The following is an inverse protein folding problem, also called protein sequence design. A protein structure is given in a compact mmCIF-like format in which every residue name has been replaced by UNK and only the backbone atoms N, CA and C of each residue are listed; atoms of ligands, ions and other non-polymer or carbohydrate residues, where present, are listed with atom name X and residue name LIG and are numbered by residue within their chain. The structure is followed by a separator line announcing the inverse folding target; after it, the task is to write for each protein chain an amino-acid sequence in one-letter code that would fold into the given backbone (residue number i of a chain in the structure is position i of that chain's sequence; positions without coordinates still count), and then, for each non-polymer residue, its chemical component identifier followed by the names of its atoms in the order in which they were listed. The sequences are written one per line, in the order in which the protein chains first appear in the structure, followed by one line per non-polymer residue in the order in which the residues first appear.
data_IF_102638523347
#
_entry.id   IF_102638523347
#
_cell.length_a   1.000
_cell.length_b   1.000
_cell.length_c   1.000
_cell.angle_alpha   90.00
_cell.angle_beta   90.00
_cell.angle_gamma   90.00
#
_symmetry.space_group_name_H-M   'P 1'
#
loop_
_entity.id
_entity.type
_entity.pdbx_description
1 polymer ?
#
# COMPACT_ATOMS: atom_id res chain seq x y z
N UNK A 1 -49.70 -28.63 -42.92
CA UNK A 1 -49.58 -26.96 -41.73
C UNK A 1 -48.10 -27.54 -41.92
N UNK A 2 -47.22 -26.89 -42.54
CA UNK A 2 -45.89 -26.56 -42.61
C UNK A 2 -45.69 -25.62 -41.35
N UNK A 3 -44.66 -25.82 -40.53
CA UNK A 3 -44.33 -24.27 -39.65
C UNK A 3 -42.20 -24.02 -40.22
N UNK A 4 -42.19 -23.24 -40.74
CA UNK A 4 -41.42 -22.44 -41.13
C UNK A 4 -40.92 -22.37 -39.43
N UNK A 5 -39.50 -22.83 -39.42
CA UNK A 5 -38.70 -22.02 -38.28
C UNK A 5 -37.14 -21.42 -38.82
N UNK A 6 -37.34 -20.34 -39.21
CA UNK A 6 -36.27 -19.90 -39.62
C UNK A 6 -36.19 -18.43 -38.81
N UNK A 7 -35.91 -18.23 -37.72
CA UNK A 7 -35.02 -17.02 -37.11
C UNK A 7 -33.55 -17.46 -36.53
N UNK A 8 -32.78 -16.82 -37.37
CA UNK A 8 -31.34 -16.58 -36.77
C UNK A 8 -31.50 -15.22 -36.46
N UNK A 9 -31.43 -14.94 -35.51
CA UNK A 9 -31.24 -13.89 -34.56
C UNK A 9 -29.83 -13.20 -34.84
N UNK A 10 -28.89 -12.65 -35.83
CA UNK A 10 -27.72 -12.20 -35.96
C UNK A 10 -27.80 -11.57 -34.59
N UNK A 11 -27.15 -11.97 -33.57
CA UNK A 11 -26.76 -11.00 -32.84
C UNK A 11 -25.53 -9.83 -33.11
N UNK A 12 -25.57 -8.81 -33.35
CA UNK A 12 -25.03 -7.00 -33.67
C UNK A 12 -24.33 -6.93 -32.42
N UNK A 13 -23.13 -7.76 -31.92
CA UNK A 13 -22.43 -7.33 -31.38
C UNK A 13 -22.03 -5.23 -32.01
N UNK A 14 -22.38 -4.57 -30.96
CA UNK A 14 -22.09 -3.42 -31.34
C UNK A 14 -20.72 -3.24 -31.40
N UNK A 15 -19.52 -2.48 -32.52
CA UNK A 15 -18.56 -2.07 -32.66
C UNK A 15 -17.91 -1.57 -30.99
N UNK A 16 -17.03 -2.15 -30.15
CA UNK A 16 -16.57 -1.41 -28.94
C UNK A 16 -15.81 -0.10 -29.63
N UNK A 17 -16.15 1.30 -28.85
CA UNK A 17 -15.85 2.02 -29.45
C UNK A 17 -14.09 2.05 -29.42
N UNK A 18 -13.27 2.51 -30.43
CA UNK A 18 -11.97 2.28 -30.73
C UNK A 18 -11.39 3.54 -29.47
N UNK A 19 -10.51 2.85 -28.78
CA UNK A 19 -9.78 3.48 -27.87
C UNK A 19 -9.39 4.78 -28.15
N UNK A 20 -9.43 5.88 -27.33
CA UNK A 20 -9.09 6.91 -27.48
C UNK A 20 -7.94 6.82 -27.15
N UNK A 21 -6.65 7.45 -28.04
CA UNK A 21 -5.29 7.24 -28.13
C UNK A 21 -5.23 8.97 -27.36
N UNK A 22 -4.84 8.84 -26.20
CA UNK A 22 -4.04 9.74 -25.63
C UNK A 22 -2.80 10.27 -26.21
N UNK A 23 -2.51 11.55 -26.45
CA UNK A 23 -1.29 12.45 -26.90
C UNK A 23 0.08 11.45 -25.89
N UNK A 24 -0.18 11.25 -25.01
CA UNK A 24 0.97 10.31 -24.07
C UNK A 24 0.75 8.83 -24.46
N UNK A 25 0.43 8.39 -24.69
CA UNK A 25 0.13 6.92 -25.68
C UNK A 25 1.00 6.99 -27.25
N UNK A 26 0.66 7.75 -27.72
CA UNK A 26 1.83 8.42 -29.00
C UNK A 26 2.85 8.43 -28.47
N UNK A 27 3.32 9.44 -27.65
CA UNK A 27 5.04 10.02 -27.51
C UNK A 27 5.47 8.60 -27.17
N UNK A 28 4.86 8.37 -25.97
CA UNK A 28 5.38 6.73 -25.67
C UNK A 28 5.90 5.57 -27.47
N UNK A 29 5.04 5.51 -27.86
CA UNK A 29 5.42 4.47 -29.32
C UNK A 29 6.69 5.11 -29.74
N UNK A 30 6.07 6.88 -29.91
CA UNK A 30 7.66 7.30 -31.02
C UNK A 30 8.95 7.14 -30.32
N UNK A 31 8.94 7.51 -28.53
CA UNK A 31 9.79 7.35 -27.46
C UNK A 31 10.55 5.80 -27.82
N UNK A 32 9.44 4.48 -27.97
CA UNK A 32 9.84 3.25 -28.31
C UNK A 32 10.83 2.93 -29.71
N UNK A 33 10.12 3.92 -31.13
CA UNK A 33 11.02 3.56 -32.30
C UNK A 33 11.91 4.69 -32.37
N UNK A 34 12.18 5.26 -31.30
CA UNK A 34 13.55 5.88 -31.61
C UNK A 34 14.97 5.46 -30.96
N UNK A 35 14.47 4.65 -29.65
CA UNK A 35 14.93 3.92 -28.66
C UNK A 35 15.00 2.48 -29.08
N UNK A 36 14.30 1.88 -29.75
CA UNK A 36 13.75 0.75 -29.99
C UNK A 36 13.17 0.19 -29.10
N UNK A 37 13.19 0.50 -27.67
CA UNK A 37 12.31 -0.53 -26.64
C UNK A 37 12.08 0.76 -25.64
N UNK A 38 10.93 0.23 -24.77
CA UNK A 38 10.28 1.33 -23.56
C UNK A 38 10.50 0.03 -22.72
N UNK A 39 10.14 0.49 -21.53
CA UNK A 39 10.56 0.63 -20.12
C UNK A 39 9.22 0.37 -19.64
N UNK A 40 8.90 -0.67 -18.77
CA UNK A 40 7.31 -1.29 -17.87
C UNK A 40 6.87 0.16 -17.06
N UNK A 41 8.09 0.86 -16.68
CA UNK A 41 7.68 2.09 -15.66
C UNK A 41 7.25 3.51 -16.26
N UNK A 42 8.02 3.61 -18.16
CA UNK A 42 7.08 4.35 -19.32
C UNK A 42 5.84 4.30 -19.10
N UNK A 43 5.67 2.48 -19.26
CA UNK A 43 3.91 2.28 -19.78
C UNK A 43 3.46 2.35 -18.37
N UNK A 44 3.66 2.30 -16.91
CA UNK A 44 2.65 2.77 -16.37
C UNK A 44 2.58 4.39 -15.66
N UNK A 45 3.68 4.77 -16.14
CA UNK A 45 3.39 6.67 -16.39
C UNK A 45 2.50 7.40 -17.42
N UNK A 46 2.16 5.96 -18.20
CA UNK A 46 1.50 6.77 -19.26
C UNK A 46 -0.10 5.99 -18.58
N UNK A 47 -0.14 4.88 -18.50
CA UNK A 47 -1.51 4.53 -17.86
C UNK A 47 -1.12 4.14 -16.24
N UNK A 48 -1.18 5.05 -15.48
CA UNK A 48 -0.95 4.60 -13.88
C UNK A 48 -2.11 4.28 -13.18
N UNK A 49 -3.81 4.04 -13.61
CA UNK A 49 -4.99 3.29 -13.70
C UNK A 49 -4.66 2.03 -14.49
N UNK A 50 -3.39 1.43 -14.55
CA UNK A 50 -3.78 0.11 -16.11
C UNK A 50 -4.87 -1.16 -15.67
N UNK A 51 -5.63 -0.63 -14.30
CA UNK A 51 -6.50 -1.80 -13.53
C UNK A 51 -7.67 -1.58 -14.47
N UNK A 52 -8.02 -0.25 -14.74
CA UNK A 52 -9.31 0.24 -15.00
C UNK A 52 -9.02 0.54 -17.13
N UNK A 53 -8.07 0.91 -17.18
CA UNK A 53 -7.43 0.88 -18.67
C UNK A 53 -7.00 0.04 -19.63
N UNK A 54 -7.38 -1.71 -18.96
CA UNK A 54 -7.01 -2.64 -20.28
C UNK A 54 -6.95 -2.76 -20.97
N UNK A 55 -8.31 -2.31 -21.34
CA UNK A 55 -8.48 -2.68 -22.98
C UNK A 55 -7.18 -1.95 -24.13
N UNK A 56 -6.59 -0.40 -23.34
CA UNK A 56 -5.29 0.27 -23.72
C UNK A 56 -4.21 -0.08 -23.62
N UNK A 57 -3.99 -1.23 -22.65
CA UNK A 57 -2.73 -1.58 -22.41
C UNK A 57 -2.56 -2.49 -23.35
N UNK A 58 -3.46 -3.52 -23.27
CA UNK A 58 -3.17 -4.78 -24.27
C UNK A 58 -3.24 -3.90 -25.93
N UNK A 59 -3.89 -3.18 -26.01
CA UNK A 59 -3.72 -2.11 -27.65
C UNK A 59 -2.41 -1.60 -26.93
N UNK A 60 -1.75 -1.21 -26.32
CA UNK A 60 -0.39 -0.60 -26.22
C UNK A 60 0.43 -2.14 -26.66
N UNK A 61 0.21 -2.72 -26.29
CA UNK A 61 1.09 -3.61 -26.23
C UNK A 61 1.30 -4.47 -27.34
N UNK A 62 -0.11 -4.92 -27.81
CA UNK A 62 0.02 -5.25 -29.36
C UNK A 62 0.65 -3.94 -30.43
N UNK A 63 0.55 -3.36 -30.31
CA UNK A 63 1.08 -2.07 -31.08
C UNK A 63 2.49 -1.80 -30.81
N UNK A 64 3.06 -2.00 -29.82
CA UNK A 64 4.58 -1.90 -29.15
C UNK A 64 5.02 -3.31 -30.25
N UNK A 65 4.62 -4.51 -30.15
CA UNK A 65 5.26 -5.66 -30.64
C UNK A 65 4.65 -5.41 -32.45
N UNK A 66 3.84 -4.94 -32.99
CA UNK A 66 3.52 -5.10 -34.55
C UNK A 66 5.00 -3.71 -34.95
N UNK A 67 5.15 -3.26 -34.23
CA UNK A 67 6.44 -2.22 -34.43
C UNK A 67 8.23 -2.53 -34.08
N UNK A 68 7.84 -3.87 -33.24
CA UNK A 68 9.11 -4.50 -33.14
C UNK A 68 9.96 -3.86 -31.73
N UNK A 69 9.05 -3.12 -31.12
CA UNK A 69 9.75 -2.21 -30.02
C UNK A 69 9.52 -3.65 -28.72
N UNK A 70 10.62 -3.56 -28.30
CA UNK A 70 11.18 -4.45 -27.14
C UNK A 70 10.91 -3.40 -25.88
N UNK A 71 10.01 -4.99 -24.44
CA UNK A 71 9.55 -3.79 -23.35
C UNK A 71 10.38 -4.37 -22.53
N UNK A 72 11.90 -3.39 -21.81
CA UNK A 72 12.23 -3.83 -20.94
C UNK A 72 12.49 -3.57 -19.71
N UNK A 73 12.36 -4.51 -18.75
CA UNK A 73 12.30 -4.12 -17.34
C UNK A 73 13.85 -2.68 -16.65
N UNK A 74 13.34 -1.80 -15.74
CA UNK A 74 14.68 -0.95 -15.89
C UNK A 74 15.70 -0.97 -15.26
N UNK A 75 15.12 -2.19 -14.36
CA UNK A 75 16.25 -2.84 -13.18
C UNK A 75 17.13 -3.64 -13.44
N UNK A 76 17.22 -4.32 -14.94
CA UNK A 76 17.95 -4.90 -15.86
C UNK A 76 19.01 -4.75 -16.67
N UNK A 77 19.82 -4.16 -16.39
CA UNK A 77 21.25 -3.80 -16.66
C UNK A 77 20.80 -4.92 -18.07
N UNK A 78 21.40 -4.43 -19.43
CA UNK A 78 21.33 -5.29 -20.76
C UNK A 78 22.05 -6.20 -21.03
N UNK A 79 22.78 -7.24 -20.03
CA UNK A 79 23.14 -8.02 -19.71
C UNK A 79 22.67 -9.64 -19.95
N UNK A 80 21.55 -9.72 -19.56
CA UNK A 80 20.75 -10.88 -19.29
C UNK A 80 19.88 -11.37 -20.35
N UNK A 81 19.70 -10.84 -21.57
CA UNK A 81 18.75 -11.09 -22.16
C UNK A 81 19.37 -11.82 -23.33
N UNK A 82 20.08 -13.06 -23.24
CA UNK A 82 20.42 -14.25 -24.08
C UNK A 82 19.69 -15.31 -23.72
N UNK A 83 18.93 -15.42 -24.73
CA UNK A 83 17.97 -16.72 -24.91
C UNK A 83 17.68 -17.92 -23.71
N UNK A 84 16.40 -17.21 -24.27
CA UNK A 84 14.98 -18.90 -23.20
C UNK A 84 15.72 -20.52 -23.42
N UNK A 85 16.88 -20.37 -22.13
CA UNK A 85 17.15 -21.69 -21.80
C UNK A 85 15.99 -22.36 -20.67
N UNK A 86 15.91 -23.82 -21.42
CA UNK A 86 14.50 -24.24 -20.61
C UNK A 86 15.42 -24.58 -18.76
N UNK A 87 14.81 -23.73 -18.19
CA UNK A 87 14.77 -24.07 -16.34
C UNK A 87 16.17 -24.16 -16.31
N UNK A 88 17.09 -23.12 -16.03
CA UNK A 88 18.14 -22.80 -14.88
C UNK A 88 17.31 -23.11 -13.25
N UNK A 89 17.74 -23.91 -12.40
CA UNK A 89 17.35 -23.73 -11.36
C UNK A 89 17.29 -22.46 -10.90
N UNK A 90 16.55 -22.09 -10.14
CA UNK A 90 16.33 -20.79 -9.34
C UNK A 90 17.60 -20.59 -8.29
N UNK A 91 18.36 -19.79 -8.29
CA UNK A 91 19.66 -19.63 -7.40
C UNK A 91 18.88 -18.69 -6.71
N UNK A 92 18.63 -19.34 -5.15
CA UNK A 92 17.81 -18.69 -4.26
C UNK A 92 19.06 -18.25 -2.68
N UNK A 93 20.22 -17.91 -3.35
CA UNK A 93 21.19 -17.28 -2.78
C UNK A 93 20.75 -15.62 -2.33
N UNK A 94 20.81 -16.08 -1.23
CA UNK A 94 20.17 -14.58 -0.47
C UNK A 94 18.52 -14.48 0.10
N UNK A 95 18.26 -15.78 -0.44
CA UNK A 95 16.75 -15.43 0.66
C UNK A 95 16.96 -16.46 1.75
N UNK A 96 16.32 -15.95 2.79
CA UNK A 96 16.78 -16.35 4.61
C UNK A 96 15.59 -17.68 4.16
N UNK A 97 16.73 -18.93 4.36
CA UNK A 97 16.31 -19.92 4.90
C UNK A 97 15.51 -20.33 6.01
N UNK A 98 14.52 -19.88 5.50
CA UNK A 98 12.99 -20.25 5.95
C UNK A 98 12.32 -21.42 5.30
N UNK A 99 11.81 -22.80 6.49
CA UNK A 99 11.17 -23.77 6.22
C UNK A 99 9.81 -23.71 4.76
N UNK A 100 9.34 -22.72 5.48
CA UNK A 100 8.19 -22.23 4.55
C UNK A 100 8.73 -22.02 3.35
N UNK A 101 9.23 -21.17 3.29
CA UNK A 101 10.04 -21.00 1.62
C UNK A 101 10.59 -21.95 0.94
N UNK A 102 11.46 -22.87 1.59
CA UNK A 102 11.69 -24.55 1.64
C UNK A 102 10.36 -25.21 0.59
N UNK A 103 9.53 -25.18 1.68
CA UNK A 103 8.61 -26.32 0.76
C UNK A 103 7.80 -25.60 0.22
N UNK A 104 7.47 -24.62 -0.11
CA UNK A 104 6.58 -23.83 -1.10
C UNK A 104 7.24 -24.12 -2.32
N UNK A 105 8.45 -23.91 -2.18
CA UNK A 105 9.37 -24.28 -3.45
C UNK A 105 9.38 -25.49 -3.78
N UNK A 106 9.47 -26.96 -3.38
CA UNK A 106 9.41 -27.54 -3.45
C UNK A 106 8.01 -28.56 -4.32
N UNK A 107 6.77 -27.62 -3.59
CA UNK A 107 5.03 -27.75 -4.05
C UNK A 107 5.40 -27.18 -5.15
N UNK A 108 5.54 -25.86 -5.55
CA UNK A 108 5.56 -25.05 -6.77
C UNK A 108 6.43 -26.24 -8.50
N UNK A 109 7.61 -26.50 -7.45
CA UNK A 109 8.64 -27.44 -8.52
C UNK A 109 7.99 -29.02 -8.96
N UNK A 110 6.78 -29.81 -8.08
CA UNK A 110 6.19 -30.72 -8.39
C UNK A 110 5.06 -30.43 -10.35
N UNK A 111 4.90 -29.39 -10.01
CA UNK A 111 3.72 -29.23 -11.29
C UNK A 111 5.15 -29.12 -12.48
N UNK A 112 4.39 -29.68 -13.62
CA UNK A 112 5.55 -29.56 -14.63
C UNK A 112 4.99 -28.60 -15.44
N UNK A 113 5.84 -27.65 -16.40
CA UNK A 113 5.83 -26.41 -17.46
C UNK A 113 4.82 -27.24 -18.01
N UNK A 114 3.48 -25.99 -18.52
CA UNK A 114 3.27 -26.05 -19.72
C UNK A 114 3.45 -25.65 -21.52
N UNK A 115 3.25 -26.50 -22.15
CA UNK A 115 3.41 -26.33 -23.67
C UNK A 115 2.48 -25.26 -24.19
N UNK A 116 3.06 -24.28 -25.06
CA UNK A 116 2.08 -23.18 -25.93
C UNK A 116 0.63 -24.18 -25.99
N UNK A 117 0.49 -25.17 -26.60
CA UNK A 117 -0.40 -25.77 -27.01
C UNK A 117 -1.47 -26.53 -25.92
N UNK A 118 -0.56 -26.61 -24.88
CA UNK A 118 -1.67 -27.14 -23.40
C UNK A 118 -2.16 -25.92 -22.61
N UNK A 119 -1.35 -24.84 -22.96
CA UNK A 119 -1.45 -23.36 -22.25
C UNK A 119 -3.34 -22.56 -23.35
N UNK A 120 -3.36 -22.98 -24.51
CA UNK A 120 -4.84 -22.97 -25.52
C UNK A 120 -5.91 -23.56 -25.08
N UNK A 121 -5.55 -25.18 -24.75
CA UNK A 121 -6.17 -26.10 -24.75
C UNK A 121 -7.06 -25.67 -23.05
N UNK A 122 -6.23 -25.47 -22.63
CA UNK A 122 -6.53 -25.02 -20.47
C UNK A 122 -7.48 -23.52 -21.08
N UNK A 123 -6.69 -22.80 -21.75
CA UNK A 123 -7.69 -21.95 -22.06
C UNK A 123 -9.26 -21.63 -22.65
N UNK A 124 -8.58 -22.46 -23.40
CA UNK A 124 -10.45 -23.05 -24.40
C UNK A 124 -11.34 -23.84 -22.84
N UNK A 125 -10.95 -24.54 -22.07
CA UNK A 125 -11.55 -24.81 -21.52
C UNK A 125 -12.03 -24.26 -20.07
N UNK A 126 -10.95 -22.91 -19.82
CA UNK A 126 -11.73 -22.29 -19.00
C UNK A 126 -13.11 -21.36 -19.93
N UNK A 127 -13.14 -20.84 -20.72
CA UNK A 127 -14.22 -20.48 -21.54
C UNK A 127 -15.58 -21.08 -21.62
N UNK A 128 -14.87 -22.21 -22.43
CA UNK A 128 -16.32 -23.20 -22.17
C UNK A 128 -16.83 -23.14 -20.94
N UNK A 129 -16.20 -23.02 -19.32
CA UNK A 129 -16.86 -23.44 -18.45
C UNK A 129 -17.54 -21.84 -17.93
N UNK A 130 -16.87 -20.94 -18.31
CA UNK A 130 -17.48 -19.65 -18.51
C UNK A 130 -18.70 -19.26 -18.81
N UNK A 131 -18.90 -19.92 -20.25
CA UNK A 131 -19.77 -19.75 -21.00
C UNK A 131 -21.10 -20.71 -20.41
N UNK A 132 -20.57 -21.88 -20.00
CA UNK A 132 -21.65 -23.21 -19.10
C UNK A 132 -21.89 -21.75 -17.46
N UNK A 133 -21.71 -21.34 -16.95
CA UNK A 133 -21.71 -20.71 -15.96
C UNK A 133 -22.99 -19.93 -16.44
N UNK A 134 -22.15 -18.51 -17.46
CA UNK A 134 -23.39 -17.67 -18.13
C UNK A 134 -24.64 -18.45 -18.15
N UNK A 135 -25.04 -19.53 -18.72
CA UNK A 135 -25.97 -20.37 -19.12
C UNK A 135 -27.04 -20.84 -18.03
N UNK A 136 -26.19 -21.03 -16.66
CA UNK A 136 -27.06 -21.86 -15.99
C UNK A 136 -27.81 -21.17 -14.99
N UNK A 137 -27.41 -19.40 -15.29
CA UNK A 137 -27.96 -18.70 -14.76
C UNK A 137 -29.22 -18.08 -15.19
N UNK A 138 -29.84 -19.11 -16.47
CA UNK A 138 -31.15 -19.25 -16.87
C UNK A 138 -31.82 -20.75 -16.35
N UNK A 139 -32.59 -20.45 -15.71
CA UNK A 139 -32.97 -21.55 -14.51
C UNK A 139 -34.20 -22.54 -15.50
N UNK A 140 -33.89 -22.66 -16.95
CA UNK A 140 -35.27 -23.07 -17.71
C UNK A 140 -34.49 -24.73 -18.24
N UNK A 141 -33.38 -24.89 -18.06
CA UNK A 141 -32.99 -26.11 -18.62
C UNK A 141 -33.15 -27.52 -17.97
N UNK A 142 -33.13 -28.67 -18.87
CA UNK A 142 -33.54 -29.53 -18.34
C UNK A 142 -32.46 -30.30 -17.63
N UNK A 143 -33.15 -30.99 -16.84
CA UNK A 143 -31.76 -31.42 -15.44
C UNK A 143 -30.32 -32.61 -16.23
N UNK A 144 -30.52 -33.31 -17.65
CA UNK A 144 -29.68 -33.43 -18.35
C UNK A 144 -28.57 -32.33 -18.75
N UNK A 145 -28.91 -31.76 -18.88
CA UNK A 145 -28.09 -30.04 -19.22
C UNK A 145 -27.71 -29.53 -18.58
N UNK A 146 -28.34 -29.43 -17.13
CA UNK A 146 -28.16 -28.84 -16.17
C UNK A 146 -26.54 -29.27 -15.71
N UNK A 147 -26.47 -31.00 -15.58
CA UNK A 147 -25.70 -31.52 -15.28
C UNK A 147 -23.97 -31.58 -16.18
N UNK A 148 -24.93 -31.07 -17.40
CA UNK A 148 -23.57 -31.29 -18.59
C UNK A 148 -22.82 -29.94 -18.14
N UNK A 149 -23.68 -28.60 -17.74
CA UNK A 149 -23.37 -27.18 -17.58
C UNK A 149 -22.33 -26.99 -16.37
N UNK A 150 -22.76 -28.27 -15.18
CA UNK A 150 -21.95 -28.26 -14.42
C UNK A 150 -20.94 -29.05 -14.23
N UNK A 151 -20.59 -29.65 -15.14
CA UNK A 151 -19.52 -30.85 -15.36
C UNK A 151 -18.52 -29.56 -16.16
N UNK A 152 -18.69 -28.82 -17.41
CA UNK A 152 -17.97 -27.98 -17.74
C UNK A 152 -17.61 -26.79 -16.74
N UNK A 153 -18.28 -26.06 -16.17
CA UNK A 153 -17.60 -25.53 -15.20
C UNK A 153 -16.47 -26.00 -14.56
N UNK A 154 -16.70 -27.23 -13.90
CA UNK A 154 -15.79 -28.20 -12.89
C UNK A 154 -14.54 -28.32 -13.50
N UNK A 155 -14.62 -28.23 -14.86
CA UNK A 155 -13.17 -28.83 -15.58
C UNK A 155 -12.86 -27.40 -16.00
N UNK A 156 -13.27 -26.64 -16.25
CA UNK A 156 -13.29 -24.88 -16.69
C UNK A 156 -12.19 -24.34 -14.88
N UNK A 157 -12.87 -24.52 -13.69
CA UNK A 157 -11.99 -24.57 -13.03
C UNK A 157 -11.33 -25.17 -12.41
N UNK A 158 -11.38 -26.28 -12.85
CA UNK A 158 -9.92 -27.37 -12.25
C UNK A 158 -8.72 -27.16 -13.73
N UNK A 159 -9.22 -26.56 -14.89
CA UNK A 159 -8.22 -26.03 -15.81
C UNK A 159 -7.46 -24.71 -15.20
N UNK A 160 -8.31 -23.82 -14.93
CA UNK A 160 -7.92 -22.40 -14.46
C UNK A 160 -6.71 -23.03 -13.13
N UNK A 161 -7.21 -23.58 -12.27
CA UNK A 161 -5.85 -23.72 -11.11
C UNK A 161 -5.01 -24.37 -11.48
N UNK A 162 -5.03 -25.26 -12.77
CA UNK A 162 -3.55 -26.09 -13.40
C UNK A 162 -3.05 -25.08 -14.25
N UNK A 163 -3.72 -24.06 -14.67
CA UNK A 163 -2.77 -23.10 -15.86
C UNK A 163 -2.14 -21.92 -14.45
N UNK A 164 -2.08 -21.62 -13.72
CA UNK A 164 -2.25 -21.15 -12.16
C UNK A 164 -0.80 -21.74 -11.32
N UNK A 165 -0.90 -23.11 -11.25
CA UNK A 165 0.08 -23.55 -10.81
C UNK A 165 0.99 -24.22 -11.71
N UNK A 166 0.59 -24.14 -13.02
CA UNK A 166 2.06 -24.61 -13.24
C UNK A 166 3.14 -23.16 -13.51
N UNK A 167 2.36 -21.90 -13.39
CA UNK A 167 2.94 -20.80 -13.68
C UNK A 167 3.12 -20.23 -12.82
N UNK A 168 3.25 -20.80 -11.47
CA UNK A 168 3.72 -20.36 -9.72
C UNK A 168 5.19 -20.19 -10.04
N UNK A 169 5.94 -20.57 -10.66
CA UNK A 169 7.59 -20.85 -10.68
C UNK A 169 7.79 -19.56 -11.41
N UNK A 170 6.83 -18.16 -12.32
CA UNK A 170 6.97 -17.51 -13.11
C UNK A 170 7.13 -16.20 -11.66
N UNK A 171 5.85 -16.45 -11.20
CA UNK A 171 5.47 -15.43 -9.69
C UNK A 171 7.50 -15.44 -8.96
N UNK A 172 7.38 -16.65 -8.72
CA UNK A 172 8.34 -16.57 -7.59
C UNK A 172 10.02 -15.81 -8.63
N UNK A 173 10.14 -16.21 -9.56
CA UNK A 173 11.33 -15.37 -10.46
C UNK A 173 10.81 -13.91 -10.63
N UNK A 174 10.47 -13.32 -10.50
CA UNK A 174 9.63 -11.70 -10.77
C UNK A 174 9.80 -11.49 -9.17
N UNK A 175 9.01 -12.51 -8.20
CA UNK A 175 9.19 -11.40 -6.79
C UNK A 175 10.69 -11.67 -6.33
N UNK A 176 11.46 -12.61 -6.85
CA UNK A 176 13.41 -12.55 -6.02
C UNK A 176 13.79 -11.38 -6.39
N UNK A 177 13.53 -10.49 -7.77
CA UNK A 177 14.50 -8.88 -8.31
C UNK A 177 13.72 -8.34 -6.81
N UNK A 178 12.33 -8.20 -6.31
CA UNK A 178 12.05 -7.33 -5.20
C UNK A 178 12.49 -7.97 -3.40
N UNK A 179 13.39 -8.82 -3.47
CA UNK A 179 13.98 -8.84 -2.42
C UNK A 179 14.53 -7.95 -1.50
N UNK A 180 13.99 -7.63 0.10
CA UNK A 180 14.57 -6.38 0.88
C UNK A 180 14.44 -4.87 0.62
N UNK A 181 12.84 -5.13 0.13
CA UNK A 181 12.56 -3.61 -0.48
C UNK A 181 11.22 -3.54 0.48
N UNK A 182 11.05 -4.47 2.09
CA UNK A 182 10.24 -4.42 3.28
C UNK A 182 9.22 -4.68 3.59
N UNK A 183 9.06 -5.85 2.41
CA UNK A 183 7.65 -7.07 2.32
C UNK A 183 8.72 -8.25 2.22
N UNK A 184 8.17 -9.13 3.02
CA UNK A 184 8.52 -10.98 3.30
C UNK A 184 8.42 -11.23 1.75
N UNK A 185 9.56 -12.14 1.14
CA UNK A 185 9.14 -12.91 0.08
C UNK A 185 8.25 -13.74 -0.07
N UNK A 186 7.62 -14.29 0.70
CA UNK A 186 6.17 -15.07 0.83
C UNK A 186 5.18 -14.54 0.42
N UNK A 187 4.95 -13.09 1.03
CA UNK A 187 4.35 -11.99 0.93
C UNK A 187 3.75 -11.34 0.03
N UNK A 188 5.16 -11.07 -1.03
CA UNK A 188 5.49 -10.55 -2.31
C UNK A 188 5.02 -11.92 -3.68
N UNK A 189 5.67 -12.81 -3.28
CA UNK A 189 5.15 -14.36 -3.78
C UNK A 189 3.24 -14.66 -3.87
N UNK A 190 2.50 -14.36 -2.65
CA UNK A 190 1.24 -14.27 -2.68
C UNK A 190 0.55 -13.62 -3.35
N UNK A 191 1.24 -12.19 -3.12
CA UNK A 191 0.82 -11.06 -4.15
C UNK A 191 0.96 -11.03 -5.67
N UNK A 192 2.02 -11.74 -6.15
CA UNK A 192 2.27 -11.76 -7.19
C UNK A 192 1.26 -13.12 -8.17
N UNK A 193 1.01 -13.89 -6.67
CA UNK A 193 -0.40 -15.53 -7.43
C UNK A 193 -1.30 -14.45 -7.66
N UNK A 194 -1.58 -13.69 -6.43
CA UNK A 194 -3.09 -12.45 -6.80
C UNK A 194 -2.91 -12.13 -8.56
N UNK A 195 -1.90 -11.39 -9.02
CA UNK A 195 -1.71 -10.94 -10.43
C UNK A 195 -1.62 -12.27 -11.37
N UNK A 196 -1.01 -13.41 -11.23
CA UNK A 196 -1.03 -14.64 -11.75
C UNK A 196 -3.00 -15.13 -12.20
N UNK A 197 -3.23 -14.74 -10.92
CA UNK A 197 -5.26 -15.14 -10.88
C UNK A 197 -5.75 -14.30 -11.76
N UNK A 198 -5.27 -12.93 -11.65
CA UNK A 198 -6.28 -12.00 -12.51
C UNK A 198 -5.63 -11.92 -14.06
N UNK A 199 -4.54 -12.64 -14.38
CA UNK A 199 -3.54 -12.62 -15.82
C UNK A 199 -4.60 -13.73 -16.59
N UNK A 200 -4.69 -15.08 -15.52
CA UNK A 200 -5.38 -16.28 -15.98
C UNK A 200 -7.21 -15.69 -16.36
N UNK A 201 -7.68 -15.00 -16.10
CA UNK A 201 -9.20 -14.82 -16.49
C UNK A 201 -9.26 -13.75 -17.13
N UNK A 202 -8.22 -13.37 -17.78
CA UNK A 202 -8.35 -12.20 -18.88
C UNK A 202 -7.45 -12.80 -19.93
N UNK A 203 -6.75 -13.66 -19.66
CA UNK A 203 -5.76 -14.25 -21.19
C UNK A 203 -6.91 -14.85 -22.36
N UNK A 204 -6.30 -14.01 -23.29
CA UNK A 204 -7.07 -14.47 -24.79
C UNK A 204 -5.51 -15.15 -25.60
N UNK A 205 -5.99 -16.47 -25.57
CA UNK A 205 -5.37 -17.46 -26.04
C UNK A 205 -5.37 -17.24 -27.78
N UNK A 206 -6.16 -16.27 -28.51
CA UNK A 206 -6.87 -16.00 -30.11
C UNK A 206 -5.45 -15.46 -30.82
N UNK A 207 -4.96 -14.60 -29.63
CA UNK A 207 -4.01 -13.67 -30.02
C UNK A 207 -2.43 -13.89 -30.58
N UNK A 208 -2.32 -15.08 -30.08
CA UNK A 208 -0.95 -16.38 -30.35
C UNK A 208 0.12 -16.12 -29.25
N UNK A 209 0.11 -15.28 -28.01
CA UNK A 209 0.96 -14.92 -27.17
C UNK A 209 1.26 -15.92 -26.53
N UNK A 210 2.23 -16.60 -25.69
CA UNK A 210 2.65 -16.93 -24.72
C UNK A 210 1.36 -16.49 -23.19
N UNK A 211 1.26 -17.45 -22.76
CA UNK A 211 0.95 -16.76 -21.44
C UNK A 211 1.55 -16.05 -20.25
N UNK A 212 2.70 -16.89 -20.25
CA UNK A 212 3.69 -16.28 -19.59
C UNK A 212 4.09 -14.49 -19.78
N UNK A 213 3.87 -14.23 -21.13
CA UNK A 213 4.53 -12.64 -21.79
C UNK A 213 3.24 -11.72 -21.03
N UNK A 214 2.13 -12.42 -21.26
CA UNK A 214 0.75 -11.39 -20.58
C UNK A 214 0.51 -11.56 -18.92
N UNK A 215 1.03 -12.65 -18.64
CA UNK A 215 1.30 -12.75 -17.07
C UNK A 215 2.37 -12.23 -15.96
N UNK A 216 3.38 -11.93 -16.86
CA UNK A 216 4.49 -10.53 -16.05
C UNK A 216 4.26 -10.12 -15.91
N UNK A 217 3.64 -9.16 -16.72
CA UNK A 217 2.81 -7.97 -16.11
C UNK A 217 1.93 -7.46 -14.88
N UNK A 218 0.99 -9.02 -15.31
CA UNK A 218 -0.20 -8.67 -13.89
C UNK A 218 0.39 -9.18 -12.50
N UNK A 219 1.86 -9.65 -12.59
CA UNK A 219 2.67 -10.46 -11.54
C UNK A 219 3.34 -9.36 -10.91
N UNK A 220 4.14 -8.88 -11.82
CA UNK A 220 4.91 -7.27 -11.50
C UNK A 220 3.98 -6.20 -11.25
N UNK A 221 3.08 -6.02 -11.82
CA UNK A 221 2.22 -4.80 -11.49
C UNK A 221 0.92 -5.18 -10.13
N UNK A 222 1.09 -6.43 -9.87
CA UNK A 222 0.59 -6.64 -8.18
C UNK A 222 1.51 -6.62 -7.00
N UNK A 223 3.04 -7.30 -7.42
CA UNK A 223 4.15 -6.60 -6.49
C UNK A 223 4.36 -5.68 -6.29
N UNK A 224 4.53 -4.50 -7.22
CA UNK A 224 4.93 -2.83 -7.08
C UNK A 224 4.16 -2.46 -6.45
N UNK A 225 2.45 -2.98 -7.28
CA UNK A 225 1.49 -2.01 -5.95
C UNK A 225 1.53 -2.86 -4.37
N UNK A 226 2.07 -4.09 -3.99
CA UNK A 226 1.54 -4.47 -2.84
C UNK A 226 3.42 -3.36 -1.60
N UNK A 227 4.47 -3.67 -2.41
CA UNK A 227 4.96 -3.12 -2.53
C UNK A 227 5.38 -1.68 -2.03
N UNK A 228 4.57 -0.59 -2.71
CA UNK A 228 3.77 0.53 -2.64
C UNK A 228 3.18 0.74 -1.33
N UNK A 229 2.06 -0.17 -1.32
CA UNK A 229 0.88 -0.27 0.02
C UNK A 229 1.52 -0.37 1.24
N UNK A 230 2.14 -1.60 1.53
CA UNK A 230 3.05 -2.65 2.57
C UNK A 230 4.40 -2.22 2.99
N UNK A 231 5.52 -1.96 2.01
CA UNK A 231 6.58 -2.23 1.75
C UNK A 231 6.97 -1.04 3.01
N UNK A 232 6.14 -0.20 3.39
CA UNK A 232 6.58 1.20 4.69
C UNK A 232 5.86 0.99 6.13
N UNK A 233 6.49 1.11 7.61
CA UNK A 233 5.56 1.36 8.83
C UNK A 233 4.66 2.37 8.44
N UNK A 234 5.20 3.32 8.15
CA UNK A 234 4.24 4.87 7.32
C UNK A 234 4.06 4.80 5.75
N UNK A 235 2.52 4.33 5.89
CA UNK A 235 2.01 4.27 4.51
C UNK A 235 2.06 5.07 3.86
N UNK A 236 2.70 5.08 2.80
CA UNK A 236 2.79 6.30 1.84
C UNK A 236 1.57 6.17 1.02
N UNK A 237 0.87 7.12 -0.03
CA UNK A 237 0.28 7.14 -1.42
C UNK A 237 0.75 6.44 -2.43
N UNK A 238 0.33 5.69 -3.09
CA UNK A 238 1.08 4.84 -4.43
C UNK A 238 1.28 6.33 -4.84
N UNK A 239 0.77 7.65 -5.70
CA UNK A 239 1.08 8.29 -6.05
C UNK A 239 2.34 9.23 -5.50
N UNK A 240 2.55 9.52 -4.78
CA UNK A 240 3.65 9.77 -4.05
C UNK A 240 5.30 8.64 -3.89
N UNK A 241 4.56 7.42 -3.78
CA UNK A 241 5.68 6.55 -4.29
C UNK A 241 6.34 6.63 -5.34
N UNK A 242 5.43 6.55 -6.49
CA UNK A 242 5.86 7.22 -8.15
C UNK A 242 6.60 8.48 -7.94
N UNK A 243 6.53 9.29 -7.17
CA UNK A 243 6.78 10.63 -7.54
C UNK A 243 8.38 10.51 -6.73
N UNK A 244 8.38 9.79 -6.11
CA UNK A 244 9.66 9.38 -4.75
C UNK A 244 10.48 8.69 -5.72
N UNK A 245 9.95 7.89 -6.33
CA UNK A 245 10.63 6.91 -7.71
C UNK A 245 11.65 8.01 -8.91
N UNK A 246 10.49 8.80 -9.38
CA UNK A 246 10.97 9.54 -10.26
C UNK A 246 12.07 10.56 -9.96
N UNK A 247 11.85 11.43 -9.11
CA UNK A 247 12.68 11.96 -8.53
C UNK A 247 13.95 11.08 -7.33
N UNK A 248 14.51 9.98 -7.38
CA UNK A 248 15.38 8.64 -7.19
C UNK A 248 16.11 8.85 -8.76
N UNK A 249 15.53 8.54 -9.65
CA UNK A 249 15.74 8.26 -10.57
C UNK A 249 16.22 9.23 -11.75
N UNK A 250 15.81 10.41 -11.24
CA UNK A 250 16.45 11.76 -12.00
C UNK A 250 18.09 12.16 -11.10
N UNK A 251 17.51 12.42 -9.43
CA UNK A 251 19.22 12.23 -8.67
C UNK A 251 20.13 11.38 -9.24
N UNK A 252 19.87 10.30 -9.45
CA UNK A 252 21.18 9.09 -9.89
C UNK A 252 21.56 9.23 -11.07
N UNK A 253 20.70 9.77 -12.35
CA UNK A 253 21.49 10.31 -13.50
C UNK A 253 21.84 11.14 -13.77
N UNK A 254 21.80 12.66 -12.78
CA UNK A 254 22.26 13.39 -12.97
C UNK A 254 23.68 13.31 -11.99
N UNK A 255 23.58 12.55 -10.85
CA UNK A 255 25.02 12.30 -10.38
C UNK A 255 25.70 11.75 -10.87
N UNK A 256 25.50 10.43 -11.77
CA UNK A 256 26.20 9.72 -12.80
C UNK A 256 26.69 11.21 -13.91
N UNK A 257 26.18 11.70 -14.13
CA UNK A 257 26.53 13.18 -15.46
C UNK A 257 27.53 14.11 -14.70
N UNK A 258 26.91 14.51 -13.42
CA UNK A 258 27.95 15.49 -12.92
C UNK A 258 29.22 15.07 -11.58
N UNK A 259 29.01 13.68 -11.73
CA UNK A 259 30.37 13.00 -10.37
C UNK A 259 30.00 13.64 -8.86
N UNK A 260 28.75 14.20 -8.69
CA UNK A 260 28.44 14.64 -7.38
C UNK A 260 26.77 14.38 -6.88
N UNK A 261 26.54 14.78 -5.48
CA UNK A 261 25.10 14.61 -5.45
C UNK A 261 24.34 15.52 -6.32
N UNK A 262 23.58 15.87 -6.85
CA UNK A 262 22.20 16.58 -7.43
C UNK A 262 21.87 17.71 -6.14
N UNK A 263 21.58 18.70 -6.05
CA UNK A 263 20.83 20.02 -5.36
C UNK A 263 19.38 19.76 -5.54
N UNK A 264 18.15 19.63 -4.86
CA UNK A 264 17.30 19.38 -5.15
C UNK A 264 16.34 20.89 -6.44
N UNK A 265 16.52 21.63 -6.90
CA UNK A 265 16.93 22.78 -7.75
C UNK A 265 17.11 22.02 -8.83
N UNK A 266 18.19 21.65 -9.43
CA UNK A 266 18.76 20.48 -10.61
C UNK A 266 17.87 19.37 -10.81
N UNK A 267 17.30 18.56 -9.53
CA UNK A 267 16.54 17.41 -9.97
C UNK A 267 15.33 17.89 -10.29
N UNK A 268 14.57 18.85 -9.62
CA UNK A 268 13.56 19.74 -9.66
C UNK A 268 13.37 20.51 -11.48
N UNK A 269 14.31 20.57 -12.17
CA UNK A 269 14.31 21.27 -13.51
C UNK A 269 14.24 19.80 -14.42
N UNK A 270 15.08 18.84 -14.21
CA UNK A 270 14.74 17.71 -15.01
C UNK A 270 13.28 17.30 -14.73
N UNK A 271 12.68 16.84 -13.47
CA UNK A 271 11.59 16.35 -13.54
C UNK A 271 10.24 16.90 -13.81
N UNK A 272 10.43 18.18 -13.94
CA UNK A 272 9.48 19.33 -14.35
C UNK A 272 8.61 19.46 -13.10
N UNK A 273 9.24 19.26 -11.89
CA UNK A 273 8.55 19.39 -10.59
C UNK A 273 9.40 20.96 -10.24
N UNK A 274 8.37 21.47 -9.26
CA UNK A 274 8.64 23.02 -8.33
C UNK A 274 9.13 22.19 -7.46
N UNK A 275 10.64 22.51 -7.29
CA UNK A 275 11.64 22.12 -5.97
C UNK A 275 11.25 21.77 -4.38
N UNK A 276 10.20 22.82 -3.83
CA UNK A 276 9.45 22.36 -3.12
C UNK A 276 8.95 21.06 -3.17
N UNK A 277 8.41 20.59 -3.80
CA UNK A 277 7.77 18.99 -4.18
C UNK A 277 8.84 18.02 -4.08
N UNK A 278 9.88 18.89 -4.81
CA UNK A 278 11.14 17.67 -4.95
C UNK A 278 11.84 17.55 -2.99
N UNK A 279 12.08 18.60 -2.78
CA UNK A 279 12.29 18.69 -1.00
C UNK A 279 11.60 17.52 -0.45
N UNK A 280 9.70 18.03 -0.29
CA UNK A 280 9.03 17.15 0.29
C UNK A 280 8.72 15.91 -0.18
N UNK A 281 9.40 15.26 -1.50
CA UNK A 281 9.38 13.72 -1.50
C UNK A 281 10.87 13.44 -1.14
N UNK A 282 12.21 13.85 -0.85
CA UNK A 282 13.42 13.69 -0.43
C UNK A 282 12.56 13.46 1.06
N UNK A 283 11.91 14.34 1.90
CA UNK A 283 11.58 14.07 3.20
C UNK A 283 10.55 12.76 3.29
N UNK A 284 9.94 12.39 2.55
CA UNK A 284 8.84 11.85 3.13
C UNK A 284 9.68 10.43 2.56
N UNK A 285 10.15 10.00 1.51
CA UNK A 285 11.73 8.59 0.95
C UNK A 285 11.94 8.26 2.42
N UNK A 286 12.25 9.05 3.35
CA UNK A 286 13.13 8.57 4.28
C UNK A 286 12.53 7.61 5.24
N UNK A 287 13.02 6.61 5.09
CA UNK A 287 12.67 5.49 6.09
C UNK A 287 12.73 5.59 7.45
N UNK A 288 12.00 4.91 8.19
CA UNK A 288 12.10 4.52 9.97
C UNK A 288 13.03 4.05 10.38
N UNK A 289 13.97 4.29 11.27
CA UNK A 289 15.51 3.41 11.78
C UNK A 289 14.71 2.76 13.08
N UNK A 290 15.46 1.55 13.22
CA UNK A 290 14.90 0.56 14.45
C UNK A 290 15.62 1.28 15.75
N UNK A 291 14.50 1.14 17.09
CA UNK A 291 14.82 1.58 17.85
C UNK A 291 16.59 0.57 18.23
N UNK A 292 16.00 -0.88 17.87
CA UNK A 292 17.20 -1.86 19.06
C UNK A 292 18.23 -1.66 18.10
N UNK A 293 18.27 -0.74 16.70
CA UNK A 293 19.77 -0.45 16.10
C UNK A 293 20.76 -0.68 17.26
N UNK A 294 21.98 -1.07 17.08
CA UNK A 294 23.15 -0.71 17.52
C UNK A 294 23.72 0.61 17.26
N UNK A 295 23.73 1.06 18.45
CA UNK A 295 24.97 2.44 18.50
C UNK A 295 26.33 2.35 18.62
N UNK A 296 27.72 2.19 18.82
CA UNK A 296 28.85 2.64 19.18
C UNK A 296 29.49 1.37 18.15
N UNK A 297 31.00 1.27 18.76
CA UNK A 297 31.71 -0.06 18.36
C UNK A 297 31.82 -0.80 18.68
N UNK A 298 31.15 -1.08 20.29
CA UNK A 298 30.67 -2.35 20.58
C UNK A 298 29.73 -2.69 20.75
N UNK A 299 28.44 -2.15 19.90
CA UNK A 299 27.08 -2.47 19.74
C UNK A 299 26.57 -2.82 21.07
N UNK A 300 27.36 -2.11 22.50
CA UNK A 300 26.45 -2.86 23.99
C UNK A 300 24.97 -1.74 23.81
N UNK A 301 24.97 -0.42 23.17
CA UNK A 301 23.77 0.30 23.17
C UNK A 301 22.53 0.28 22.55
N UNK A 302 21.42 0.66 22.60
CA UNK A 302 20.46 0.62 21.05
C UNK A 302 20.62 2.05 21.32
N UNK A 303 19.79 2.24 20.10
CA UNK A 303 19.26 4.05 19.68
C UNK A 303 17.92 4.10 20.56
N UNK A 304 17.36 3.47 20.98
CA UNK A 304 15.77 3.28 21.90
C UNK A 304 16.66 4.12 23.15
N UNK A 305 17.70 4.10 23.77
CA UNK A 305 18.27 4.36 25.07
C UNK A 305 18.58 6.26 25.08
N UNK A 306 18.83 6.64 23.81
CA UNK A 306 19.51 7.85 23.61
C UNK A 306 17.93 8.73 23.60
N UNK A 307 16.99 8.00 23.46
CA UNK A 307 15.94 9.08 23.51
C UNK A 307 14.88 9.44 24.58
N UNK A 308 14.88 10.25 24.59
CA UNK A 308 14.28 10.90 26.06
C UNK A 308 13.00 10.82 26.08
N UNK A 309 12.24 10.37 27.04
CA UNK A 309 10.90 10.44 27.39
C UNK A 309 10.13 11.94 27.79
N UNK A 310 9.83 12.32 26.79
CA UNK A 310 9.17 13.45 27.18
C UNK A 310 7.98 13.48 27.61
N UNK A 311 6.93 12.12 27.88
CA UNK A 311 5.66 12.04 28.28
C UNK A 311 6.12 11.64 30.17
N UNK A 312 6.66 11.54 30.53
CA UNK A 312 6.93 11.64 32.14
C UNK A 312 7.18 12.38 32.45
N UNK A 313 6.56 12.73 33.95
CA UNK A 313 7.41 14.62 34.44
C UNK A 313 8.50 13.49 35.03
N UNK A 314 9.35 15.12 35.05
CA UNK A 314 10.88 14.63 35.59
C UNK A 314 10.44 14.46 37.49
N UNK A 315 11.59 14.00 37.68
CA UNK A 315 11.25 13.96 39.17
C UNK A 315 11.27 15.61 39.95
N UNK A 316 12.08 16.60 39.53
CA UNK A 316 11.75 17.59 39.74
C UNK A 316 10.25 18.52 39.83
N UNK A 317 10.00 18.33 38.32
CA UNK A 317 8.53 19.09 37.96
C UNK A 317 7.67 18.02 39.29
N UNK A 318 7.58 16.50 39.47
CA UNK A 318 6.84 15.38 40.53
C UNK A 318 6.82 15.76 41.66
N UNK A 319 8.11 16.66 42.31
CA UNK A 319 8.33 16.90 43.54
C UNK A 319 7.65 18.32 43.36
N UNK A 320 8.00 19.52 42.80
CA UNK A 320 7.18 20.72 42.20
C UNK A 320 6.05 20.49 42.46
N UNK A 321 5.19 19.42 42.04
CA UNK A 321 3.55 19.05 41.41
C UNK A 321 3.19 18.77 43.16
N UNK A 322 3.94 18.44 43.41
CA UNK A 322 3.61 17.43 45.35
C UNK A 322 3.50 18.84 46.02
N UNK A 323 4.44 19.44 45.88
CA UNK A 323 5.06 20.38 47.09
C UNK A 323 3.97 21.47 46.80
N UNK A 324 3.52 21.75 45.70
CA UNK A 324 2.25 22.87 45.39
C UNK A 324 0.76 22.56 45.49
N UNK A 325 0.84 21.00 45.61
CA UNK A 325 -0.52 20.11 45.94
C UNK A 325 -0.64 20.35 47.92
N UNK A 326 0.32 20.30 48.80
CA UNK A 326 0.06 20.31 49.91
C UNK A 326 0.21 22.05 50.53
N UNK A 327 0.55 22.66 49.52
CA UNK A 327 0.64 24.16 50.15
C UNK A 327 -0.88 24.76 49.87
N UNK A 328 -1.30 24.01 48.33
CA UNK A 328 -2.87 23.95 48.13
C UNK A 328 -3.69 23.54 49.32
N UNK A 329 -3.61 22.19 49.72
CA UNK A 329 -4.35 21.61 51.03
C UNK A 329 -4.42 22.57 52.32
N UNK A 330 -3.27 23.01 52.66
CA UNK A 330 -3.01 23.92 53.17
C UNK A 330 -4.01 25.37 53.66
N UNK A 331 -3.45 26.20 52.04
CA UNK A 331 -4.59 27.03 52.10
C UNK A 331 -5.88 26.66 52.54
N UNK A 332 -6.00 25.65 51.47
CA UNK A 332 -8.05 25.18 52.00
C UNK A 332 -8.27 25.16 53.57
N UNK A 333 -7.40 24.59 54.43
CA UNK A 333 -7.76 24.31 55.77
C UNK A 333 -8.20 26.01 56.10
N UNK A 334 -7.77 26.93 55.78
CA UNK A 334 -7.93 28.22 55.86
C UNK A 334 -9.77 28.60 55.20
N UNK A 335 -10.39 28.08 54.79
CA UNK A 335 -12.00 27.74 54.27
C UNK A 335 -12.63 26.97 55.04
N UNK A 336 -13.60 27.58 54.85
CA UNK A 336 -14.66 26.77 55.56
C UNK A 336 -15.32 25.45 54.79
N UNK A 337 -15.83 24.08 55.26
CA UNK A 337 -15.39 22.94 54.51
C UNK A 337 -16.51 23.18 53.67
N UNK A 338 -17.19 24.25 53.03
CA UNK A 338 -18.28 24.43 52.61
C UNK A 338 -17.48 24.88 51.19
N UNK A 339 -17.09 25.91 51.30
CA UNK A 339 -16.07 26.39 50.58
C UNK A 339 -15.34 25.93 50.01
N UNK A 340 -14.07 25.23 50.24
CA UNK A 340 -13.27 24.16 50.18
C UNK A 340 -13.94 23.06 49.06
N UNK A 341 -14.93 22.56 49.50
CA UNK A 341 -15.37 21.38 48.64
C UNK A 341 -16.28 21.82 47.30
N UNK A 342 -16.74 23.11 47.65
CA UNK A 342 -17.23 24.03 46.22
C UNK A 342 -15.82 24.33 45.15
N UNK A 343 -14.67 24.50 46.06
CA UNK A 343 -13.54 24.76 44.73
C UNK A 343 -13.17 23.50 44.54
N UNK A 344 -12.81 22.72 45.18
CA UNK A 344 -12.00 21.19 44.79
C UNK A 344 -13.18 21.26 43.76
N UNK A 345 -14.48 21.06 43.40
CA UNK A 345 -15.14 20.14 42.75
C UNK A 345 -14.98 21.21 41.35
N UNK A 346 -15.03 22.23 41.81
CA UNK A 346 -15.36 23.43 40.48
C UNK A 346 -13.83 23.66 39.58
N UNK A 347 -12.98 23.19 40.07
CA UNK A 347 -11.67 23.03 39.30
C UNK A 347 -10.79 21.60 39.18
N UNK A 348 -11.79 20.42 40.02
CA UNK A 348 -11.06 19.22 39.45
C UNK A 348 -9.45 18.92 40.19
N UNK A 349 -9.79 19.70 41.36
CA UNK A 349 -8.51 19.34 42.22
C UNK A 349 -8.48 17.82 43.05
N UNK A 350 -9.61 16.97 43.03
CA UNK A 350 -9.46 16.11 43.77
C UNK A 350 -9.44 14.79 42.79
N UNK A 351 -10.29 14.85 42.04
CA UNK A 351 -11.11 13.72 40.95
C UNK A 351 -10.35 14.37 39.50
N UNK A 352 -9.94 15.24 39.31
CA UNK A 352 -9.43 15.64 38.14
C UNK A 352 -10.22 16.17 37.05
N UNK A 353 -11.66 15.95 37.68
CA UNK A 353 -13.13 16.40 36.96
C UNK A 353 -13.40 17.76 37.51
N UNK A 354 -13.93 19.04 36.50
CA UNK A 354 -14.42 20.18 37.02
C UNK A 354 -15.58 20.36 36.42
N UNK A 355 -16.37 20.58 37.39
CA UNK A 355 -17.63 19.99 37.42
C UNK A 355 -18.10 22.25 36.87
N UNK A 356 -19.27 22.22 36.58
CA UNK A 356 -19.90 23.55 35.85
C UNK A 356 -20.86 24.22 37.43
N UNK A 357 -20.86 25.38 37.32
CA UNK A 357 -21.94 26.09 38.61
C UNK A 357 -22.94 25.43 38.31
N UNK A 358 -23.59 24.80 37.88
CA UNK A 358 -25.45 24.33 37.47
C UNK A 358 -25.00 22.85 38.06
N UNK A 359 -23.88 22.14 37.68
CA UNK A 359 -23.74 20.70 38.55
C UNK A 359 -23.43 21.00 40.23
N UNK A 360 -22.37 21.72 40.10
CA UNK A 360 -21.90 22.23 41.55
C UNK A 360 -23.34 22.46 42.08
N UNK A 361 -23.99 23.10 41.68
CA UNK A 361 -25.26 23.54 42.77
C UNK A 361 -26.41 22.50 42.91
N UNK A 362 -26.59 21.80 41.99
CA UNK A 362 -27.31 20.63 42.15
C UNK A 362 -27.01 19.40 43.40
N UNK A 363 -25.68 19.70 43.09
CA UNK A 363 -25.38 18.39 44.46
C UNK A 363 -25.27 19.29 45.49
N UNK A 364 -24.73 20.14 46.05
CA UNK A 364 -25.01 21.27 47.21
C UNK A 364 -26.78 21.95 47.41
N UNK A 365 -27.81 21.16 46.48
CA UNK A 365 -28.91 21.99 46.63
C UNK A 365 -29.06 23.73 46.82
N UNK A 366 -28.32 23.89 45.93
CA UNK A 366 -28.53 25.34 45.75
C UNK A 366 -28.12 26.37 44.49
N UNK A 367 -29.09 27.27 44.27
CA UNK A 367 -28.91 28.05 42.91
C UNK A 367 -27.47 28.75 42.31
N UNK A 368 -27.56 28.21 40.97
CA UNK A 368 -26.23 28.42 39.98
C UNK A 368 -25.65 29.42 40.60
N UNK A 369 -26.19 30.90 40.81
CA UNK A 369 -25.94 32.07 41.44
C UNK A 369 -25.12 32.27 42.69
N UNK A 370 -25.99 31.10 43.84
CA UNK A 370 -25.38 31.07 45.44
C UNK A 370 -23.95 30.54 44.97
N UNK A 371 -23.62 29.74 43.79
CA UNK A 371 -22.77 28.59 44.03
C UNK A 371 -21.57 29.73 43.83
N UNK A 372 -21.98 30.99 42.64
CA UNK A 372 -20.90 31.67 41.90
C UNK A 372 -20.56 32.53 43.39
N UNK A 373 -21.28 33.20 43.91
CA UNK A 373 -21.04 33.92 45.37
C UNK A 373 -20.04 33.36 46.41
N UNK A 374 -20.39 32.47 46.61
CA UNK A 374 -19.58 31.21 47.14
C UNK A 374 -17.89 30.81 46.65
N UNK A 375 -17.94 30.58 45.19
CA UNK A 375 -16.63 30.11 44.47
C UNK A 375 -15.71 32.08 44.69
N UNK A 376 -16.53 33.03 44.79
CA UNK A 376 -16.07 34.55 44.68
C UNK A 376 -15.31 34.94 46.42
N UNK A 377 -16.48 34.72 47.21
CA UNK A 377 -16.16 34.81 48.32
C UNK A 377 -14.70 33.75 48.81
N UNK A 378 -14.64 32.80 48.64
CA UNK A 378 -13.23 31.94 48.69
C UNK A 378 -12.25 32.24 47.99
N UNK A 379 -12.51 32.71 46.98
CA UNK A 379 -11.15 33.41 45.85
C UNK A 379 -11.15 34.48 46.66
N UNK A 380 -11.38 35.25 46.70
CA UNK A 380 -11.35 36.30 47.53
C UNK A 380 -10.35 36.24 48.93
N UNK A 381 -11.03 35.32 49.49
CA UNK A 381 -10.17 35.10 51.09
C UNK A 381 -8.98 34.54 50.60
N UNK A 382 -8.52 33.72 49.17
CA UNK A 382 -7.40 33.36 48.75
C UNK A 382 -6.02 34.16 48.12
N UNK A 383 -6.90 34.98 47.73
CA UNK A 383 -6.34 36.31 47.16
C UNK A 383 -5.66 36.88 48.45
N UNK A 384 -5.71 37.15 49.39
CA UNK A 384 -4.98 37.93 50.42
C UNK A 384 -3.59 37.94 50.66
N UNK A 385 -2.61 39.18 50.35
CA UNK A 385 -1.41 39.28 50.20
C UNK A 385 -0.67 37.99 50.75
N UNK A 386 -1.12 37.70 52.08
CA UNK A 386 -0.04 37.24 52.76
C UNK A 386 -0.10 35.72 52.60
N UNK A 387 -1.10 35.42 51.96
CA UNK A 387 -1.76 33.58 51.47
C UNK A 387 -0.93 33.52 50.12
N UNK A 388 -1.09 34.69 49.11
CA UNK A 388 -1.05 34.66 47.64
C UNK A 388 0.35 34.65 47.59
N UNK A 389 1.52 34.83 48.39
CA UNK A 389 2.78 35.05 48.03
C UNK A 389 3.66 33.83 47.67
N UNK A 390 3.14 32.70 48.50
CA UNK A 390 3.78 31.24 48.66
C UNK A 390 3.70 30.76 47.23
N UNK A 391 2.08 30.52 46.34
CA UNK A 391 2.07 30.17 45.29
C UNK A 391 2.61 31.25 43.80
N UNK A 392 2.82 32.51 44.11
CA UNK A 392 3.71 32.96 43.08
C UNK A 392 5.27 32.33 42.60
N UNK A 393 5.74 32.01 43.29
CA UNK A 393 7.05 31.12 43.43
C UNK A 393 6.59 29.72 42.01
N UNK A 394 5.38 28.97 41.96
CA UNK A 394 5.37 28.24 41.11
C UNK A 394 4.78 28.64 39.84
N UNK A 395 4.47 29.84 39.53
CA UNK A 395 3.82 30.26 38.53
C UNK A 395 4.82 31.02 37.39
N UNK A 396 6.12 30.16 37.38
CA UNK A 396 7.32 30.15 36.32
C UNK A 396 7.49 28.98 35.55
#
# INVERSE_FOLDING_TARGET
MTYDVDETRTIIVEPTPEPVMTPQFLALLDQGRQHGYVTYDDILDVLPEAEDSLDQLEELYVRLQEQGIQVFDTDLTIEDDEAEEPAKIIDFSGVEEDDAVRLYMLEVGRVPLLSGEEEVHLAQQMERGLAARKLLIDRTHALDRRLQLEAAIREGEAARRHLVQANARLVMSIAKKYLGQGVPFLDLVQEGNLGLMKAAEKFDYRRGFKFSTYATWWVRQSITRALADQGRTIRVPVHMNDRIRKVYRAAQDLEQELGRQPTPEEIAAVVDLPAHKVQRALKVSRRSLSLEKPVGEEGDSELGEFIEDETSPSPSESAAQRMLREQLEEMFMSLSPREARILEMRFGLRDGHSYTLKETGQKFGLTRERIRQIEQEALAKLRQPGRSSKLREYLH
#
